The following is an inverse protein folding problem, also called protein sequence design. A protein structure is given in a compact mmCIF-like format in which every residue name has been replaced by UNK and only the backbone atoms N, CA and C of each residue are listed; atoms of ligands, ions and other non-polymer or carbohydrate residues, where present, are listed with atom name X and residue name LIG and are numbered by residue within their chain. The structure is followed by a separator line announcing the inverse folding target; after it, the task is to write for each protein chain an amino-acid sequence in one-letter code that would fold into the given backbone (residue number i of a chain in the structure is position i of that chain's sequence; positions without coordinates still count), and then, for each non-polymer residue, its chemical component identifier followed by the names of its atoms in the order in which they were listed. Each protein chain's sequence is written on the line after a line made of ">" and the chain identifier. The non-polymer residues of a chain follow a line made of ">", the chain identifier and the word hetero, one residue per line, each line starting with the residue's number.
data_IF_649097653677
#
_entry.id   IF_649097653677
#
_cell.length_a   1.000
_cell.length_b   1.000
_cell.length_c   1.000
_cell.angle_alpha   90.00
_cell.angle_beta   90.00
_cell.angle_gamma   90.00
#
_symmetry.space_group_name_H-M   'P 1'
#
loop_
_entity.id
_entity.type
_entity.pdbx_description
1 polymer ?
#
# COMPACT_ATOMS: atom_id res chain seq x y z
N UNK A 1 -2.14 -2.08 -38.55
CA UNK A 1 -0.98 -2.16 -37.46
C UNK A 1 -0.96 -1.95 -36.02
N UNK A 2 -1.59 -2.83 -35.50
CA UNK A 2 -1.59 -2.51 -33.67
C UNK A 2 -0.46 -2.41 -33.25
N UNK A 3 -0.34 -0.89 -32.96
CA UNK A 3 0.68 -1.00 -31.98
C UNK A 3 0.78 -1.16 -30.97
N UNK A 4 1.46 -2.05 -30.16
CA UNK A 4 1.64 -2.61 -28.83
C UNK A 4 2.98 -2.52 -28.43
N UNK A 5 3.07 -1.05 -28.11
CA UNK A 5 4.12 -0.24 -27.19
C UNK A 5 4.06 -0.25 -26.10
N UNK A 6 3.49 -1.79 -25.46
CA UNK A 6 3.19 -1.35 -23.96
C UNK A 6 4.61 -1.34 -23.32
N UNK A 7 4.31 0.31 -22.88
CA UNK A 7 5.60 1.07 -22.05
C UNK A 7 5.05 0.40 -20.67
N UNK A 8 6.66 -0.54 -19.98
CA UNK A 8 6.79 -1.31 -19.17
C UNK A 8 7.08 -0.25 -18.47
N UNK A 9 5.87 0.44 -17.49
CA UNK A 9 6.30 1.46 -16.30
C UNK A 9 6.67 1.07 -15.17
N UNK A 10 8.04 1.58 -14.56
CA UNK A 10 8.59 1.13 -13.49
C UNK A 10 7.63 1.96 -12.26
N UNK A 11 6.94 0.94 -11.40
CA UNK A 11 6.70 1.42 -10.23
C UNK A 11 7.51 1.41 -8.83
N UNK A 12 7.63 2.40 -7.93
CA UNK A 12 8.08 2.25 -6.70
C UNK A 12 7.19 2.58 -5.48
N UNK A 13 7.17 1.49 -5.06
CA UNK A 13 6.33 1.38 -3.83
C UNK A 13 6.35 1.74 -2.24
N UNK A 14 6.29 2.68 -1.72
CA UNK A 14 6.49 2.71 -0.09
C UNK A 14 5.75 2.00 0.76
N UNK A 15 6.18 1.41 1.57
CA UNK A 15 5.17 0.47 2.86
C UNK A 15 5.45 0.32 4.01
N UNK A 16 4.59 1.20 5.19
CA UNK A 16 4.82 1.32 6.74
C UNK A 16 4.38 0.23 6.93
N UNK A 17 5.12 -0.90 7.15
CA UNK A 17 4.86 -2.41 7.86
C UNK A 17 4.95 -2.41 9.14
N UNK A 18 5.40 -1.11 10.17
CA UNK A 18 5.64 -0.94 11.25
C UNK A 18 3.81 -0.55 12.17
N UNK A 19 2.92 0.06 10.96
CA UNK A 19 1.75 0.22 11.59
C UNK A 19 0.65 -0.79 11.59
N UNK A 20 0.72 -1.75 10.82
CA UNK A 20 -0.14 -2.73 10.32
C UNK A 20 -0.98 -3.86 12.15
N UNK A 21 -0.18 -4.10 12.76
CA UNK A 21 -0.21 -4.33 14.18
C UNK A 21 -0.26 -3.28 15.33
N UNK A 22 -1.23 -2.04 14.79
CA UNK A 22 -1.56 -1.32 15.77
C UNK A 22 -2.65 -0.96 15.95
N UNK A 23 -3.47 -0.40 17.23
CA UNK A 23 -4.61 0.66 17.57
C UNK A 23 -4.26 1.85 16.89
N UNK A 24 -5.17 2.39 15.92
CA UNK A 24 -4.96 4.13 15.44
C UNK A 24 -5.22 4.59 16.63
N UNK A 25 -4.36 5.94 16.72
CA UNK A 25 -4.70 6.64 18.27
C UNK A 25 -4.22 6.40 18.97
N UNK A 26 -3.84 5.21 19.69
CA UNK A 26 -3.69 4.73 20.90
C UNK A 26 -1.71 4.22 20.69
N UNK A 27 -2.06 3.68 19.32
CA UNK A 27 -0.30 3.09 19.40
C UNK A 27 0.05 1.88 19.83
N UNK A 28 -1.42 1.06 20.52
CA UNK A 28 -1.03 -0.42 21.42
C UNK A 28 -1.06 -1.58 20.66
N UNK A 29 -0.06 -2.41 20.69
CA UNK A 29 0.22 -4.09 20.19
C UNK A 29 -1.19 -4.48 19.58
N UNK A 30 -1.38 -4.70 18.36
CA UNK A 30 -1.91 -6.09 18.14
C UNK A 30 -1.40 -6.82 18.26
N UNK A 31 -2.05 -8.33 18.95
CA UNK A 31 -1.89 -9.73 18.48
C UNK A 31 -1.69 -10.37 16.99
N UNK A 32 -0.87 -10.53 16.24
CA UNK A 32 -0.99 -11.05 14.80
C UNK A 32 -2.11 -12.37 14.90
N UNK A 33 -1.68 -13.26 15.58
CA UNK A 33 -3.15 -14.39 15.19
C UNK A 33 -4.56 -14.29 15.83
N UNK A 34 -4.74 -13.04 16.25
CA UNK A 34 -6.07 -12.04 16.14
C UNK A 34 -6.36 -11.72 15.09
N UNK A 35 -5.58 -10.94 13.67
CA UNK A 35 -5.40 -10.85 12.93
C UNK A 35 -5.95 -11.47 11.77
N UNK A 36 -6.57 -13.19 11.89
CA UNK A 36 -6.62 -13.91 11.22
C UNK A 36 -7.98 -13.46 10.34
N UNK A 37 -8.74 -14.23 9.44
CA UNK A 37 -9.53 -14.31 8.80
C UNK A 37 -11.11 -14.40 9.87
N UNK A 38 -12.09 -13.90 10.13
CA UNK A 38 -12.70 -14.33 11.05
C UNK A 38 -12.49 -13.90 12.40
N UNK A 39 -11.23 -13.15 13.09
CA UNK A 39 -10.57 -12.92 14.28
C UNK A 39 -11.03 -11.52 14.47
N UNK A 40 -10.99 -11.15 15.91
CA UNK A 40 -11.37 -10.14 16.28
C UNK A 40 -10.86 -8.88 15.50
N UNK A 41 -9.43 -8.66 14.99
CA UNK A 41 -8.39 -7.61 14.46
C UNK A 41 -8.16 -7.66 12.93
N UNK A 42 -9.16 -8.78 12.57
CA UNK A 42 -9.19 -8.92 10.54
C UNK A 42 -9.27 -7.55 9.89
N UNK A 43 -10.29 -7.29 10.41
CA UNK A 43 -10.81 -5.66 10.00
C UNK A 43 -9.48 -4.42 9.92
N UNK A 44 -9.32 -4.18 11.12
CA UNK A 44 -8.21 -3.24 11.45
C UNK A 44 -7.08 -3.48 10.70
N UNK A 45 -6.39 -4.61 11.11
CA UNK A 45 -5.06 -4.80 10.48
C UNK A 45 -5.21 -4.58 8.81
N UNK A 46 -6.46 -5.18 8.56
CA UNK A 46 -6.32 -5.28 6.54
C UNK A 46 -6.72 -3.75 6.42
N UNK A 47 -7.14 -2.50 7.51
CA UNK A 47 -7.34 -1.39 6.88
C UNK A 47 -6.37 -0.40 6.84
N UNK A 48 -4.97 -1.20 7.99
CA UNK A 48 -3.96 -0.34 8.29
C UNK A 48 -3.13 -0.74 7.02
N UNK A 49 -3.09 -2.34 6.26
CA UNK A 49 -2.75 -2.72 5.59
C UNK A 49 -2.54 -1.79 3.99
N UNK A 50 -3.92 -1.32 3.60
CA UNK A 50 -4.26 -0.95 3.26
C UNK A 50 -3.98 0.50 3.26
N UNK A 51 -4.29 1.32 3.88
CA UNK A 51 -2.58 2.55 4.32
C UNK A 51 -1.73 2.49 4.45
N UNK A 52 -1.27 2.18 4.83
CA UNK A 52 0.69 1.39 4.55
C UNK A 52 0.75 2.18 3.55
N UNK A 53 0.45 1.70 2.30
CA UNK A 53 0.70 1.69 0.84
C UNK A 53 1.03 3.45 0.30
N UNK A 54 2.02 3.96 -0.20
CA UNK A 54 2.59 4.84 -0.86
C UNK A 54 3.02 4.56 -1.99
N UNK A 55 2.40 4.76 -3.34
CA UNK A 55 2.98 4.59 -4.81
C UNK A 55 3.15 5.87 -5.06
N UNK A 56 4.58 5.75 -5.68
CA UNK A 56 5.14 6.66 -6.56
C UNK A 56 5.23 5.89 -8.04
N UNK A 57 4.50 6.98 -8.73
CA UNK A 57 5.09 6.81 -10.39
C UNK A 57 6.31 7.30 -10.53
N UNK A 58 7.54 6.92 -10.73
CA UNK A 58 8.64 7.11 -11.53
C UNK A 58 8.93 7.13 -13.10
N UNK A 59 8.02 8.11 -13.47
CA UNK A 59 7.63 8.06 -14.61
C UNK A 59 7.49 10.05 -14.76
N UNK A 60 8.36 10.50 -14.90
CA UNK A 60 9.00 12.02 -14.95
C UNK A 60 8.70 12.36 -16.58
N UNK A 61 7.34 12.20 -16.75
CA UNK A 61 6.62 12.74 -18.12
C UNK A 61 6.01 14.00 -17.35
N UNK A 62 7.20 15.06 -16.92
CA UNK A 62 6.38 16.42 -17.13
C UNK A 62 6.57 17.02 -18.73
N UNK A 63 5.23 17.10 -19.30
CA UNK A 63 4.59 17.42 -20.49
C UNK A 63 5.21 18.64 -21.10
N UNK A 64 6.08 18.85 -21.08
CA UNK A 64 6.83 19.87 -21.91
C UNK A 64 7.44 19.19 -23.42
N UNK A 65 6.80 18.65 -23.93
CA UNK A 65 6.85 18.92 -25.74
C UNK A 65 5.99 20.26 -25.88
N UNK A 66 7.23 21.32 -26.13
CA UNK A 66 6.69 22.45 -27.25
C UNK A 66 6.31 21.90 -28.55
#
# INVERSE_FOLDING_TARGET
>A
MVDVSGANTNLTIRMDVRTWFRVGGTGALIDPASANVGQPNEGAVRENIKNSIEAFEDDDRDGDQD
#
